data_IF_078928260688
#
_entry.id   IF_078928260688
#
_cell.length_a   1.000
_cell.length_b   1.000
_cell.length_c   1.000
_cell.angle_alpha   90.00
_cell.angle_beta   90.00
_cell.angle_gamma   90.00
#
_symmetry.space_group_name_H-M   'P 1'
#
loop_
_entity.id
_entity.type
_entity.pdbx_description
1 polymer ?
#
# COMPACT_ATOMS: atom_id res chain seq x y z
N UNK A 1 5.65 -10.04 -1.25
CA UNK A 1 5.85 -8.80 -2.45
C UNK A 1 4.56 -8.66 -3.71
N UNK A 2 4.45 -10.05 -3.97
CA UNK A 2 3.45 -10.50 -5.22
C UNK A 2 2.25 -10.00 -4.72
N UNK A 3 1.47 -10.16 -3.31
CA UNK A 3 0.00 -10.29 -3.43
C UNK A 3 -0.18 -8.54 -2.82
N UNK A 4 1.19 -8.41 -2.30
CA UNK A 4 1.09 -6.61 -1.68
C UNK A 4 0.58 -5.63 -2.61
N UNK A 5 1.39 -5.92 -4.25
CA UNK A 5 1.69 -5.16 -5.33
C UNK A 5 0.06 -5.50 -6.30
N UNK A 6 -0.43 -6.72 -6.18
CA UNK A 6 -1.85 -6.91 -6.85
C UNK A 6 -3.36 -6.48 -5.89
N UNK A 7 -3.05 -6.44 -4.52
CA UNK A 7 -4.10 -5.37 -3.97
C UNK A 7 -3.86 -4.18 -4.12
N UNK A 8 -2.37 -3.44 -4.43
CA UNK A 8 -2.54 -1.98 -4.60
C UNK A 8 -3.03 -1.86 -6.19
N UNK A 9 -2.67 -2.74 -6.69
CA UNK A 9 -2.97 -2.45 -8.23
C UNK A 9 -4.60 -2.71 -8.74
N UNK A 10 -5.17 -3.50 -7.76
CA UNK A 10 -6.64 -3.88 -7.84
C UNK A 10 -7.47 -3.04 -7.39
N UNK A 11 -7.20 -1.26 -6.52
CA UNK A 11 -7.08 -0.59 -5.73
C UNK A 11 -6.76 0.83 -6.88
N UNK A 12 -6.13 0.68 -7.16
CA UNK A 12 -5.66 2.34 -7.65
C UNK A 12 -4.94 1.91 -9.30
N UNK A 13 -5.17 0.91 -9.90
CA UNK A 13 -4.27 0.71 -11.44
C UNK A 13 -5.05 1.47 -12.26
N UNK A 14 -6.29 1.86 -12.11
CA UNK A 14 -6.74 2.68 -13.38
C UNK A 14 -6.51 3.94 -12.96
N UNK A 15 -6.13 4.21 -11.85
CA UNK A 15 -6.08 5.87 -11.55
C UNK A 15 -4.29 5.94 -12.05
N UNK A 16 -3.31 4.95 -11.98
CA UNK A 16 -1.84 4.80 -12.49
C UNK A 16 -1.80 4.79 -13.96
N UNK A 17 -3.31 4.57 -14.57
CA UNK A 17 -3.17 4.27 -16.12
C UNK A 17 -2.59 2.78 -16.49
N UNK A 18 -2.49 2.05 -15.46
CA UNK A 18 -1.67 0.61 -15.51
C UNK A 18 -0.30 0.97 -15.01
N UNK A 19 0.26 1.94 -14.73
CA UNK A 19 1.64 1.99 -14.23
C UNK A 19 1.73 1.11 -12.86
N UNK A 20 2.90 0.37 -12.92
CA UNK A 20 3.41 -0.55 -11.35
C UNK A 20 4.29 0.46 -10.75
N UNK A 21 3.64 0.65 -9.69
CA UNK A 21 4.70 1.81 -9.12
C UNK A 21 6.02 0.73 -8.52
N UNK A 22 7.40 1.28 -8.75
CA UNK A 22 8.47 0.76 -7.91
C UNK A 22 8.01 0.10 -6.30
N UNK A 23 8.69 -0.86 -6.12
CA UNK A 23 9.05 -1.33 -4.72
C UNK A 23 9.06 0.10 -3.60
N UNK A 24 9.97 1.04 -3.70
CA UNK A 24 11.01 2.49 -3.16
C UNK A 24 10.23 3.18 -3.59
N UNK A 25 9.16 3.22 -4.44
CA UNK A 25 8.49 4.42 -5.23
C UNK A 25 7.34 4.95 -3.98
N UNK A 26 7.65 6.11 -3.91
CA UNK A 26 6.16 6.78 -2.90
C UNK A 26 5.41 6.76 -3.73
N UNK A 27 4.13 5.57 -3.18
CA UNK A 27 2.97 5.48 -3.57
C UNK A 27 1.84 6.31 -2.06
N UNK A 28 2.20 6.65 -1.15
CA UNK A 28 1.44 7.12 -0.11
C UNK A 28 2.38 8.60 0.45
N UNK A 29 1.61 9.29 1.65
CA UNK A 29 2.03 10.11 2.04
C UNK A 29 2.22 11.71 0.88
N UNK A 30 2.41 12.67 1.73
CA UNK A 30 2.59 13.77 0.91
C UNK A 30 3.38 14.44 -0.12
N UNK A 31 4.23 13.51 -0.66
CA UNK A 31 5.48 13.31 -1.39
C UNK A 31 5.16 12.44 -2.66
N UNK A 32 3.77 11.56 -2.98
CA UNK A 32 3.10 10.71 -3.52
C UNK A 32 3.10 11.01 -4.89
N UNK A 33 3.35 10.68 -5.64
CA UNK A 33 3.38 11.20 -7.41
C UNK A 33 1.69 10.74 -8.05
N UNK A 34 1.80 10.18 -7.81
CA UNK A 34 0.15 9.52 -7.76
C UNK A 34 -1.20 10.00 -7.24
N UNK A 35 -0.92 10.93 -6.78
CA UNK A 35 -2.38 11.84 -6.50
C UNK A 35 -3.18 11.41 -5.40
N UNK A 36 -2.73 10.05 -4.77
CA UNK A 36 -3.29 9.54 -3.42
C UNK A 36 -3.11 9.53 -2.57
N UNK A 37 -4.72 10.16 -1.64
CA UNK A 37 -5.01 11.00 -0.30
C UNK A 37 -4.70 9.85 0.90
N UNK A 38 -4.86 10.73 1.87
CA UNK A 38 -4.84 10.00 3.37
C UNK A 38 -6.23 8.99 3.15
N UNK A 39 -7.06 9.13 2.47
CA UNK A 39 -8.33 8.67 2.73
C UNK A 39 -8.07 6.91 1.56
N UNK A 40 -6.83 7.19 0.91
CA UNK A 40 -6.20 6.31 -0.03
C UNK A 40 -5.42 5.48 0.78
N UNK A 41 -4.54 6.12 1.49
CA UNK A 41 -4.05 4.97 2.59
C UNK A 41 -5.02 4.36 3.78
N UNK A 42 -5.90 4.72 3.98
CA UNK A 42 -6.81 3.74 4.71
C UNK A 42 -7.92 2.90 4.01
N UNK A 43 -7.93 2.81 2.88
CA UNK A 43 -8.74 2.21 1.93
C UNK A 43 -7.72 0.89 1.34
N UNK A 44 -6.35 1.13 1.13
CA UNK A 44 -5.21 0.23 1.01
C UNK A 44 -5.19 -0.50 2.45
N UNK A 45 -5.00 -0.26 3.68
CA UNK A 45 -5.02 -0.87 4.83
C UNK A 45 -6.18 -1.55 5.30
N UNK A 46 -7.47 -1.29 4.61
CA UNK A 46 -8.43 -1.98 5.11
C UNK A 46 -8.45 -3.72 3.98
N UNK A 47 -8.09 -3.04 2.70
CA UNK A 47 -8.17 -4.21 1.43
C UNK A 47 -6.71 -5.50 2.13
N UNK A 48 -5.57 -4.57 2.61
CA UNK A 48 -5.02 -5.41 3.23
C UNK A 48 -5.08 -6.81 4.12
N UNK A 49 -6.47 -6.50 4.88
CA UNK A 49 -7.46 -7.56 5.78
C UNK A 49 -7.25 -8.94 5.26
N UNK A 50 -7.94 -8.68 4.16
CA UNK A 50 -8.37 -10.31 3.52
C UNK A 50 -7.29 -11.32 3.60
N UNK A 51 -6.04 -10.24 2.76
CA UNK A 51 -4.84 -11.53 2.19
C UNK A 51 -3.99 -11.79 3.35
N UNK A 52 -3.87 -10.67 4.21
CA UNK A 52 -2.42 -10.97 5.31
C UNK A 52 -3.27 -10.93 6.97
N UNK A 53 -4.82 -10.66 7.13
CA UNK A 53 -5.68 -10.91 8.32
C UNK A 53 -5.21 -10.19 9.39
N UNK A 54 -5.01 -10.71 10.52
CA UNK A 54 -4.49 -9.79 11.92
C UNK A 54 -3.20 -9.02 11.60
N UNK A 55 -2.54 -9.38 10.87
CA UNK A 55 -1.17 -8.74 10.50
C UNK A 55 -1.04 -7.29 10.32
N UNK A 56 -2.40 -7.22 9.89
CA UNK A 56 -2.52 -5.62 9.18
C UNK A 56 -2.81 -4.91 10.67
N UNK A 57 -3.50 -5.57 11.76
CA UNK A 57 -3.72 -4.22 12.85
C UNK A 57 -2.02 -3.46 13.63
N UNK A 58 -1.42 -4.42 13.32
CA UNK A 58 -0.26 -3.81 13.93
C UNK A 58 0.91 -3.31 12.95
N UNK A 59 0.00 -3.00 11.75
CA UNK A 59 0.38 -1.76 11.11
C UNK A 59 0.47 -0.53 11.52
N UNK A 60 1.63 0.18 11.34
CA UNK A 60 1.85 1.56 11.64
C UNK A 60 1.31 2.58 10.07
N UNK A 61 0.53 2.87 9.99
CA UNK A 61 -0.48 3.54 8.81
C UNK A 61 0.67 4.68 8.65
N UNK A 62 1.13 5.71 9.52
CA UNK A 62 1.98 6.60 9.28
C UNK A 62 2.98 6.12 8.71
N UNK A 63 3.54 5.10 8.64
CA UNK A 63 4.57 4.78 7.92
C UNK A 63 4.45 4.17 6.71
N UNK A 64 2.94 4.33 5.98
CA UNK A 64 2.81 3.61 4.41
C UNK A 64 3.12 4.78 3.75
N UNK A 65 4.13 4.56 3.09
CA UNK A 65 5.32 5.33 2.29
C UNK A 65 5.40 4.43 1.02
N UNK A 66 6.10 3.51 1.11
CA UNK A 66 6.29 2.43 -0.10
C UNK A 66 6.09 1.27 0.26
N UNK A 67 5.79 0.26 -0.98
CA UNK A 67 5.11 -0.98 -0.89
C UNK A 67 6.11 -1.76 -0.44
N UNK A 68 7.50 -1.11 -0.39
CA UNK A 68 8.62 -1.72 0.71
C UNK A 68 8.76 -1.52 2.42
N UNK A 69 7.99 -0.61 2.38
CA UNK A 69 8.30 -0.49 3.81
C UNK A 69 6.81 -1.04 4.20
N UNK A 70 5.60 -1.07 3.84
CA UNK A 70 4.84 -2.15 4.21
C UNK A 70 4.91 -3.26 4.11
N UNK A 71 5.34 -3.74 2.98
CA UNK A 71 5.83 -5.42 3.17
C UNK A 71 6.60 -5.82 4.32
N UNK A 72 7.84 -4.75 4.58
CA UNK A 72 8.42 -5.26 5.98
C UNK A 72 7.97 -5.01 7.32
N UNK A 73 6.87 -4.15 7.16
CA UNK A 73 5.87 -4.40 8.44
C UNK A 73 5.50 -5.50 8.35
N UNK A 74 4.69 -6.23 7.74
CA UNK A 74 3.70 -7.54 7.61
C UNK A 74 4.86 -8.45 7.50
N UNK A 75 6.10 -8.63 7.30
CA UNK A 75 6.85 -9.71 7.72
C UNK A 75 7.42 -9.45 9.21
N UNK A 76 7.27 -8.73 9.95
CA UNK A 76 7.78 -8.25 10.85
C UNK A 76 6.65 -8.26 12.17
N UNK A 77 5.40 -8.16 11.69
CA UNK A 77 4.45 -8.29 12.79
C UNK A 77 3.92 -9.89 12.94
#
# INVERSE_FOLDING_TARGET
>A
MDELRKVFMDLFGDRLDGEVPDDDALVFGSGNKYGLESMDTMRFASALLQPFGDKVYDLKVENFTTLRSIHDQLQNG
#
